data_IF_095214955838
#
_entry.id   IF_095214955838
#
_cell.length_a   1.000
_cell.length_b   1.000
_cell.length_c   1.000
_cell.angle_alpha   90.00
_cell.angle_beta   90.00
_cell.angle_gamma   90.00
#
_symmetry.space_group_name_H-M   'P 1'
#
loop_
_entity.id
_entity.type
_entity.pdbx_description
1 polymer ?
#
# COMPACT_ATOMS: atom_id res chain seq x y z
N UNK A 1 43.66 34.83 -24.90
CA UNK A 1 44.30 33.57 -24.23
C UNK A 1 43.42 32.97 -23.24
N UNK A 2 41.92 32.61 -23.80
CA UNK A 2 41.24 31.72 -23.08
C UNK A 2 41.94 30.24 -21.84
N UNK A 3 41.71 30.32 -20.46
CA UNK A 3 42.43 29.77 -20.03
C UNK A 3 42.23 28.02 -20.20
N UNK A 4 42.88 27.43 -20.73
CA UNK A 4 42.59 25.99 -21.31
C UNK A 4 43.39 24.76 -19.93
N UNK A 5 44.10 25.96 -19.09
CA UNK A 5 44.79 24.82 -18.12
C UNK A 5 43.75 24.61 -17.16
N UNK A 6 42.49 25.15 -16.53
CA UNK A 6 41.68 24.50 -15.64
C UNK A 6 41.66 24.29 -15.40
N UNK A 7 40.54 23.58 -16.81
CA UNK A 7 39.43 22.17 -16.73
C UNK A 7 40.35 21.10 -16.79
N UNK A 8 41.89 21.10 -17.18
CA UNK A 8 42.88 19.51 -17.00
C UNK A 8 43.25 19.38 -15.47
N UNK A 9 43.33 20.49 -14.58
CA UNK A 9 43.97 20.29 -13.19
C UNK A 9 43.00 19.52 -12.44
N UNK A 10 41.51 20.13 -12.69
CA UNK A 10 40.42 19.30 -11.83
C UNK A 10 40.29 17.78 -12.46
N UNK A 11 40.51 17.60 -13.51
CA UNK A 11 40.24 16.63 -14.31
C UNK A 11 41.17 15.22 -13.41
N UNK A 12 42.46 15.70 -13.09
CA UNK A 12 43.69 14.62 -13.02
C UNK A 12 43.58 14.62 -11.67
N UNK A 13 43.15 15.41 -10.64
CA UNK A 13 42.52 16.00 -9.17
C UNK A 13 41.33 15.00 -8.79
N UNK A 14 40.58 14.50 -9.91
CA UNK A 14 39.41 13.50 -10.05
C UNK A 14 39.94 12.21 -9.86
N UNK A 15 40.32 11.96 -10.82
CA UNK A 15 41.11 10.50 -11.44
C UNK A 15 42.26 9.92 -10.00
N UNK A 16 43.56 10.93 -10.06
CA UNK A 16 44.13 10.33 -8.95
C UNK A 16 43.30 10.15 -7.55
N UNK A 17 42.64 11.03 -7.17
CA UNK A 17 41.70 10.65 -6.40
C UNK A 17 41.04 9.28 -6.24
N UNK A 18 40.40 9.11 -7.61
CA UNK A 18 39.20 7.81 -7.96
C UNK A 18 40.60 6.51 -8.14
N UNK A 19 42.01 6.85 -7.75
CA UNK A 19 42.87 5.63 -7.74
C UNK A 19 43.59 5.83 -6.67
N UNK A 20 43.88 6.52 -5.73
CA UNK A 20 43.96 6.68 -4.23
C UNK A 20 42.83 6.02 -3.40
N UNK A 21 41.69 5.76 -4.05
CA UNK A 21 40.66 5.51 -3.07
C UNK A 21 40.78 3.99 -2.85
N UNK A 22 40.99 3.22 -2.15
CA UNK A 22 40.84 2.05 -2.18
C UNK A 22 39.01 1.07 -1.96
N UNK A 23 38.92 1.01 -3.07
CA UNK A 23 37.22 0.45 -3.41
C UNK A 23 36.97 -0.40 -2.84
N UNK A 24 37.34 -1.40 -2.39
CA UNK A 24 37.19 -2.38 -2.05
C UNK A 24 37.17 -1.82 -0.73
N UNK A 25 37.52 -1.61 0.46
CA UNK A 25 37.06 -1.32 1.82
C UNK A 25 36.21 -0.41 1.86
N UNK A 26 36.43 1.04 1.21
CA UNK A 26 35.42 1.84 1.42
C UNK A 26 35.44 2.99 -0.05
N UNK A 27 34.41 2.93 -0.47
CA UNK A 27 33.64 4.45 -1.66
C UNK A 27 33.21 5.39 -0.95
N UNK A 28 33.40 6.60 -1.72
CA UNK A 28 32.49 7.43 -1.30
C UNK A 28 31.66 7.64 -2.70
N UNK A 29 30.03 7.63 -2.82
CA UNK A 29 29.21 7.87 -4.00
C UNK A 29 29.80 9.14 -4.54
N UNK A 30 29.54 10.35 -3.68
CA UNK A 30 30.02 11.40 -3.62
C UNK A 30 30.95 11.91 -4.86
N UNK A 31 32.09 11.16 -4.74
CA UNK A 31 33.33 11.53 -5.66
C UNK A 31 33.25 10.79 -7.02
N UNK A 32 32.54 10.09 -7.08
CA UNK A 32 32.53 9.33 -8.54
C UNK A 32 30.78 10.20 -9.19
N UNK A 33 30.39 10.72 -8.53
CA UNK A 33 29.29 11.27 -9.13
C UNK A 33 29.98 12.93 -9.66
N UNK A 34 30.69 13.74 -8.59
CA UNK A 34 31.54 14.92 -8.75
C UNK A 34 32.24 14.74 -9.78
N UNK A 35 33.19 13.51 -10.27
CA UNK A 35 33.99 13.44 -11.23
C UNK A 35 33.09 13.23 -13.04
N UNK A 36 32.13 12.35 -12.54
CA UNK A 36 30.93 12.27 -13.71
C UNK A 36 30.69 13.91 -14.15
N UNK A 37 29.76 14.86 -12.98
CA UNK A 37 29.59 15.49 -13.81
C UNK A 37 30.39 16.51 -14.01
N UNK A 38 31.31 16.35 -13.56
CA UNK A 38 33.13 17.49 -14.27
C UNK A 38 33.24 16.90 -15.64
N UNK A 39 33.19 15.81 -16.13
CA UNK A 39 33.15 15.25 -17.44
C UNK A 39 32.37 15.47 -17.84
N UNK A 40 30.99 15.81 -17.66
CA UNK A 40 30.12 16.16 -18.48
C UNK A 40 29.99 17.94 -19.06
N UNK A 41 30.20 18.52 -17.66
CA UNK A 41 30.88 19.85 -17.97
C UNK A 41 31.96 20.02 -18.94
N UNK A 42 32.37 19.30 -19.17
CA UNK A 42 34.11 19.14 -20.77
C UNK A 42 33.27 18.61 -21.74
N UNK A 43 32.04 18.29 -21.70
CA UNK A 43 30.78 17.98 -22.70
C UNK A 43 31.99 16.55 -23.46
N UNK A 44 32.25 15.73 -22.55
CA UNK A 44 32.83 14.19 -22.77
C UNK A 44 32.20 13.02 -21.97
N UNK A 45 30.95 13.22 -22.88
CA UNK A 45 29.82 12.19 -22.25
C UNK A 45 30.63 10.56 -22.38
N UNK A 46 31.46 10.50 -23.04
CA UNK A 46 32.42 8.91 -22.76
C UNK A 46 32.89 8.50 -22.13
N UNK A 47 34.49 9.59 -21.24
CA UNK A 47 34.80 10.14 -20.04
C UNK A 47 33.54 10.05 -18.76
N UNK A 48 32.59 10.54 -19.05
CA UNK A 48 31.50 10.29 -17.80
C UNK A 48 30.66 9.22 -17.65
N UNK A 49 30.45 8.37 -18.89
CA UNK A 49 29.68 7.29 -19.09
C UNK A 49 31.03 6.03 -18.02
N UNK A 50 32.26 5.86 -18.59
CA UNK A 50 33.41 4.97 -17.78
C UNK A 50 33.11 5.08 -16.93
N UNK A 51 33.38 6.04 -16.17
CA UNK A 51 33.94 6.47 -14.47
C UNK A 51 32.29 6.19 -14.04
N UNK A 52 30.92 6.48 -14.13
CA UNK A 52 29.94 6.15 -14.32
C UNK A 52 30.03 3.90 -13.71
N UNK A 53 30.29 3.61 -15.04
CA UNK A 53 30.56 2.47 -15.25
C UNK A 53 31.07 1.70 -14.46
N UNK A 54 32.23 2.20 -13.94
CA UNK A 54 33.62 2.16 -13.00
C UNK A 54 32.74 1.73 -12.17
N UNK A 55 31.91 2.78 -11.55
CA UNK A 55 32.07 3.17 -9.90
C UNK A 55 30.96 1.98 -9.64
N UNK A 56 29.65 2.06 -10.94
CA UNK A 56 28.90 0.49 -10.75
C UNK A 56 29.93 -1.27 -10.88
N UNK A 57 31.12 -1.07 -11.11
CA UNK A 57 31.40 -2.46 -11.22
C UNK A 57 32.23 -2.64 -10.08
N UNK A 58 33.10 -1.61 -9.61
CA UNK A 58 33.77 -1.27 -8.41
C UNK A 58 33.16 -1.33 -6.85
N UNK A 59 31.70 0.15 -6.84
CA UNK A 59 31.12 0.19 -6.20
C UNK A 59 29.70 0.17 -5.96
N UNK A 60 29.21 -0.41 -6.03
CA UNK A 60 27.04 -0.19 -6.65
C UNK A 60 26.34 -0.09 -5.27
N UNK A 61 26.55 1.15 -5.62
CA UNK A 61 24.98 1.85 -4.67
C UNK A 61 24.18 2.83 -5.12
N UNK A 62 22.97 2.84 -4.67
CA UNK A 62 21.61 3.48 -4.88
C UNK A 62 21.86 4.33 -5.65
N UNK A 63 22.66 5.33 -5.00
CA UNK A 63 22.92 6.91 -5.42
C UNK A 63 23.76 6.96 -6.35
N UNK A 64 24.36 6.16 -7.13
CA UNK A 64 25.35 6.18 -8.23
C UNK A 64 24.11 5.40 -9.39
N UNK A 65 23.38 4.64 -9.28
CA UNK A 65 22.45 4.20 -10.11
C UNK A 65 21.46 5.25 -10.37
N UNK A 66 20.95 6.04 -9.56
CA UNK A 66 20.00 6.88 -9.83
C UNK A 66 20.27 8.15 -10.28
N UNK A 67 21.61 8.78 -10.10
CA UNK A 67 22.51 10.20 -10.59
C UNK A 67 22.51 9.25 -12.23
N UNK A 68 23.06 8.09 -12.45
CA UNK A 68 23.32 7.71 -13.71
C UNK A 68 22.14 7.74 -14.67
N UNK A 69 21.51 6.99 -14.05
CA UNK A 69 19.70 6.79 -14.97
C UNK A 69 19.55 8.02 -15.10
N UNK A 70 19.07 9.46 -14.24
CA UNK A 70 19.06 10.57 -14.94
C UNK A 70 20.04 11.58 -15.43
N UNK A 71 20.85 11.62 -15.60
CA UNK A 71 21.71 11.60 -16.76
C UNK A 71 21.72 11.09 -17.96
N UNK A 72 21.29 10.09 -17.89
CA UNK A 72 20.85 9.38 -19.45
C UNK A 72 19.59 9.22 -20.00
N UNK A 73 18.46 9.79 -18.74
CA UNK A 73 17.93 10.43 -18.87
C UNK A 73 17.11 11.94 -19.99
N UNK A 74 18.13 12.77 -19.27
CA UNK A 74 18.30 13.95 -19.75
C UNK A 74 19.12 13.77 -21.29
N UNK A 75 20.27 12.78 -21.36
CA UNK A 75 20.46 12.76 -22.44
C UNK A 75 19.36 12.03 -23.53
N UNK A 76 18.55 11.51 -23.48
CA UNK A 76 17.46 11.02 -24.32
C UNK A 76 17.47 9.20 -24.53
N UNK A 77 18.75 9.03 -23.65
CA UNK A 77 19.41 7.81 -24.26
C UNK A 77 18.38 6.54 -23.79
N UNK A 78 16.99 6.14 -23.82
CA UNK A 78 16.50 4.87 -23.23
C UNK A 78 16.39 3.49 -22.96
N UNK A 79 17.22 3.21 -24.23
CA UNK A 79 17.82 2.11 -24.61
C UNK A 79 19.15 1.75 -23.22
N UNK A 80 19.86 2.95 -22.58
CA UNK A 80 21.05 2.83 -21.95
C UNK A 80 20.10 2.43 -20.57
N UNK A 81 19.43 3.81 -20.87
CA UNK A 81 18.27 3.61 -19.44
C UNK A 81 17.71 2.36 -19.02
N UNK A 82 17.03 1.59 -20.41
CA UNK A 82 16.92 0.55 -19.60
C UNK A 82 17.87 -0.85 -19.14
N UNK A 83 18.68 -1.26 -19.67
CA UNK A 83 19.76 -1.65 -19.62
C UNK A 83 20.43 -1.53 -17.70
N UNK A 84 20.57 -0.03 -17.56
CA UNK A 84 20.96 0.66 -16.09
C UNK A 84 19.86 -0.38 -15.29
N UNK A 85 18.48 -0.18 -15.60
CA UNK A 85 17.50 -0.45 -14.79
C UNK A 85 17.37 -2.20 -14.26
N UNK A 86 17.69 -2.80 -15.77
CA UNK A 86 18.15 -3.76 -15.27
C UNK A 86 19.37 -4.45 -14.19
N UNK A 87 20.36 -3.70 -14.76
CA UNK A 87 21.73 -4.55 -13.64
C UNK A 87 21.14 -3.87 -12.59
N UNK A 88 20.51 -2.93 -11.91
CA UNK A 88 20.02 -2.18 -10.75
C UNK A 88 19.29 -3.45 -10.30
N UNK A 89 18.61 -3.53 -10.98
CA UNK A 89 17.33 -4.62 -10.20
C UNK A 89 18.27 -6.36 -10.24
N UNK A 90 19.34 -6.28 -10.81
CA UNK A 90 19.78 -7.57 -10.85
C UNK A 90 20.93 -7.43 -9.59
N UNK A 91 21.14 -5.89 -9.00
CA UNK A 91 22.49 -6.04 -7.87
C UNK A 91 21.22 -6.02 -6.69
N UNK A 92 19.52 -5.05 -6.77
CA UNK A 92 19.17 -5.25 -5.30
C UNK A 92 17.88 -5.47 -6.40
N UNK A 93 17.05 -6.43 -6.01
CA UNK A 93 15.77 -6.78 -6.57
C UNK A 93 14.87 -6.77 -5.53
N UNK A 94 15.18 -6.50 -4.11
CA UNK A 94 14.68 -6.10 -2.99
C UNK A 94 13.98 -5.05 -2.89
N UNK A 95 14.71 -4.11 -4.04
CA UNK A 95 14.33 -2.32 -3.95
C UNK A 95 13.17 -2.33 -4.57
N UNK A 96 11.73 -1.86 -4.02
CA UNK A 96 10.77 -1.14 -4.58
C UNK A 96 10.83 -0.40 -5.16
N UNK A 97 11.42 0.92 -4.51
CA UNK A 97 11.51 2.15 -5.20
C UNK A 97 12.07 2.08 -6.83
N UNK A 98 13.13 1.03 -7.29
CA UNK A 98 13.80 0.80 -8.33
C UNK A 98 12.53 -0.30 -9.04
N UNK A 99 11.72 -0.46 -8.85
CA UNK A 99 10.78 -1.46 -9.76
C UNK A 99 9.54 -0.23 -9.82
N UNK A 100 9.12 0.69 -9.13
CA UNK A 100 7.90 1.70 -9.37
C UNK A 100 8.49 2.71 -10.26
N UNK A 101 9.88 3.09 -10.46
CA UNK A 101 10.82 3.71 -11.06
C UNK A 101 10.66 3.61 -12.63
N UNK A 102 11.40 2.01 -12.73
CA UNK A 102 11.24 1.42 -13.78
C UNK A 102 9.87 1.69 -15.01
N UNK A 103 8.98 1.23 -14.18
CA UNK A 103 7.21 0.99 -14.65
C UNK A 103 7.19 2.78 -14.69
N UNK A 104 7.15 3.60 -13.99
CA UNK A 104 6.93 4.92 -14.40
C UNK A 104 7.86 5.27 -16.03
N UNK A 105 8.91 5.01 -15.76
CA UNK A 105 9.98 5.61 -16.67
C UNK A 105 9.25 4.67 -18.68
N UNK A 106 8.72 3.70 -18.32
CA UNK A 106 8.21 2.91 -19.26
C UNK A 106 6.87 3.42 -19.61
N UNK A 107 6.41 3.67 -18.60
CA UNK A 107 4.43 4.49 -19.05
C UNK A 107 4.78 5.76 -19.76
N UNK A 108 6.32 6.54 -18.77
CA UNK A 108 6.54 8.02 -19.84
C UNK A 108 6.09 7.71 -21.10
N UNK A 109 7.11 6.60 -21.44
CA UNK A 109 7.26 6.42 -22.49
C UNK A 109 6.05 5.63 -23.66
N UNK A 110 4.87 5.67 -22.91
CA UNK A 110 3.64 4.86 -23.41
C UNK A 110 3.64 3.40 -23.92
N UNK A 111 4.50 2.75 -23.02
CA UNK A 111 4.65 1.48 -23.13
C UNK A 111 4.00 0.58 -21.94
N UNK A 112 3.24 0.52 -22.12
CA UNK A 112 2.00 0.06 -21.12
C UNK A 112 1.89 -0.93 -20.62
N UNK A 113 2.36 -2.35 -21.63
CA UNK A 113 2.85 -3.91 -21.56
C UNK A 113 4.04 -4.08 -20.85
N UNK A 114 5.01 -3.28 -20.88
CA UNK A 114 6.08 -3.41 -20.84
C UNK A 114 6.42 -3.02 -18.98
N UNK A 115 5.42 -1.75 -19.03
CA UNK A 115 5.32 -1.88 -17.64
C UNK A 115 4.62 -2.37 -16.92
N UNK A 116 3.08 -3.26 -17.19
CA UNK A 116 2.64 -4.72 -16.94
C UNK A 116 3.53 -5.32 -16.56
N UNK A 117 4.44 -5.67 -17.25
CA UNK A 117 5.07 -7.18 -17.35
C UNK A 117 6.32 -6.48 -16.19
N UNK A 118 6.59 -5.46 -16.01
CA UNK A 118 7.57 -5.06 -14.85
C UNK A 118 6.99 -4.82 -13.43
N UNK A 119 5.88 -4.91 -12.91
CA UNK A 119 4.81 -4.81 -12.39
C UNK A 119 5.07 -6.35 -11.79
N UNK A 120 4.01 -7.39 -12.20
CA UNK A 120 3.76 -8.37 -12.48
C UNK A 120 5.46 -8.84 -11.96
N UNK A 121 6.54 -8.86 -12.92
CA UNK A 121 7.55 -9.68 -12.24
C UNK A 121 8.08 -8.89 -10.59
N UNK A 122 7.84 -7.59 -10.51
CA UNK A 122 8.29 -6.83 -8.87
C UNK A 122 7.31 -8.05 -8.31
N UNK A 123 6.13 -8.06 -8.29
CA UNK A 123 5.12 -8.94 -7.17
C UNK A 123 5.17 -10.38 -7.49
N UNK A 124 5.94 -11.14 -7.96
CA UNK A 124 6.60 -11.89 -8.14
C UNK A 124 7.82 -12.37 -7.36
N UNK A 125 8.34 -11.25 -6.86
CA UNK A 125 9.63 -11.09 -5.76
C UNK A 125 9.13 -11.86 -4.54
N UNK A 126 9.73 -12.97 -3.85
CA UNK A 126 9.48 -13.16 -2.55
C UNK A 126 9.89 -12.17 -1.19
N UNK A 127 11.01 -11.68 -1.46
CA UNK A 127 11.48 -10.61 -0.69
C UNK A 127 11.49 -9.06 -1.36
N UNK A 128 10.62 -8.96 -0.93
CA UNK A 128 10.50 -6.91 -1.30
C UNK A 128 11.08 -6.10 0.19
N UNK A 129 11.64 -4.80 0.37
CA UNK A 129 11.68 -4.49 1.64
C UNK A 129 10.04 -3.53 1.79
N UNK A 130 9.09 -3.34 0.79
CA UNK A 130 8.43 -2.54 1.32
C UNK A 130 7.50 -2.35 0.16
N UNK A 131 6.55 -4.32 0.38
CA UNK A 131 5.44 -4.82 -0.66
C UNK A 131 4.42 -3.42 -1.30
N UNK A 132 3.89 -2.86 0.01
CA UNK A 132 2.88 -2.30 0.37
C UNK A 132 2.73 -0.98 -0.82
N UNK A 133 3.71 -0.56 -1.32
CA UNK A 133 4.31 0.74 -2.01
C UNK A 133 3.98 -0.18 -3.08
N UNK A 134 4.79 -1.13 -3.88
CA UNK A 134 4.39 -1.52 -4.92
C UNK A 134 3.05 -2.27 -5.59
N UNK A 135 2.73 -2.62 -4.19
CA UNK A 135 0.76 -2.68 -4.45
C UNK A 135 0.18 -1.81 -4.81
N UNK A 136 0.43 -0.65 -4.12
CA UNK A 136 -0.23 0.69 -4.73
C UNK A 136 0.24 1.30 -5.62
N UNK A 137 1.35 1.57 -6.22
CA UNK A 137 2.17 1.81 -7.57
C UNK A 137 1.44 1.13 -8.70
N UNK A 138 0.99 -0.13 -8.85
CA UNK A 138 0.80 -0.85 -9.41
C UNK A 138 -1.03 -0.88 -9.59
N UNK A 139 -1.90 -0.62 -8.61
CA UNK A 139 -3.23 -0.20 -8.65
C UNK A 139 -3.90 1.24 -9.15
N UNK A 140 -2.36 1.95 -8.74
CA UNK A 140 -2.77 3.51 -9.34
C UNK A 140 -2.41 3.35 -11.12
N UNK A 141 -1.35 2.49 -11.36
CA UNK A 141 -1.10 2.72 -12.40
C UNK A 141 -1.88 1.70 -13.35
N UNK A 142 -2.70 0.73 -13.53
CA UNK A 142 -3.57 0.33 -13.84
C UNK A 142 -5.19 1.06 -13.79
N UNK A 143 -5.43 1.67 -12.73
CA UNK A 143 -6.60 3.27 -12.51
C UNK A 143 -6.39 4.06 -13.53
N UNK A 144 -4.79 4.54 -14.05
CA UNK A 144 -4.64 5.83 -14.54
C UNK A 144 -4.83 5.26 -15.94
N UNK A 145 -4.65 3.98 -16.22
CA UNK A 145 -4.85 3.61 -17.68
C UNK A 145 -6.41 3.16 -17.94
N UNK A 146 -7.26 3.61 -17.05
CA UNK A 146 -8.47 2.81 -17.55
C UNK A 146 -9.05 1.70 -17.26
N UNK A 147 -7.87 0.32 -17.02
CA UNK A 147 -7.63 -1.03 -16.52
C UNK A 147 -8.36 -1.26 -15.71
N UNK A 148 -9.61 -1.08 -15.00
CA UNK A 148 -10.68 -1.24 -13.63
C UNK A 148 -10.84 -2.73 -13.33
N UNK A 149 -10.80 -3.39 -14.15
CA UNK A 149 -10.88 -5.03 -14.31
C UNK A 149 -9.44 -5.42 -13.84
N UNK A 150 -8.23 -5.05 -14.50
CA UNK A 150 -7.03 -5.27 -13.66
C UNK A 150 -6.75 -5.21 -12.64
N UNK A 151 -7.21 -3.83 -11.93
CA UNK A 151 -6.85 -3.08 -10.85
C UNK A 151 -7.85 -4.17 -10.16
N UNK A 152 -8.85 -4.45 -10.11
CA UNK A 152 -10.29 -5.29 -9.46
C UNK A 152 -9.30 -6.25 -8.97
N UNK A 153 -8.62 -7.43 -9.94
CA UNK A 153 -8.03 -8.60 -9.76
C UNK A 153 -6.81 -8.24 -8.99
N UNK A 154 -6.07 -6.99 -9.24
CA UNK A 154 -4.96 -7.05 -7.97
C UNK A 154 -5.32 -6.30 -6.72
N UNK A 155 -6.17 -5.79 -6.17
CA UNK A 155 -7.10 -5.97 -5.00
C UNK A 155 -7.72 -7.46 -4.74
N UNK A 156 -8.18 -8.08 -5.23
CA UNK A 156 -8.25 -9.40 -4.74
C UNK A 156 -7.37 -10.12 -4.25
N UNK A 157 -6.13 -10.38 -5.36
CA UNK A 157 -4.58 -11.09 -4.58
C UNK A 157 -3.90 -10.49 -3.76
N UNK A 158 -4.23 -9.18 -3.48
CA UNK A 158 -3.65 -8.27 -2.29
C UNK A 158 -4.32 -8.56 -0.91
N UNK A 159 -5.67 -8.76 -1.25
CA UNK A 159 -6.22 -9.28 0.19
C UNK A 159 -6.28 -10.70 0.20
N UNK A 160 -6.01 -11.49 -0.77
CA UNK A 160 -6.07 -12.56 -0.30
C UNK A 160 -4.18 -13.21 0.38
N UNK A 161 -3.77 -11.83 -0.21
CA UNK A 161 -1.96 -11.90 1.25
C UNK A 161 -2.51 -11.05 2.44
N UNK A 162 -3.16 -10.04 2.10
CA UNK A 162 -2.76 -9.31 3.62
C UNK A 162 -4.31 -8.52 3.87
N UNK A 163 -4.88 -9.05 4.78
CA UNK A 163 -6.56 -8.59 5.04
C UNK A 163 -6.40 -7.46 5.93
N UNK A 164 -5.81 -6.55 5.52
CA UNK A 164 -6.14 -5.21 6.56
C UNK A 164 -6.65 -4.24 5.78
N UNK A 165 -7.45 -3.36 6.97
CA UNK A 165 -8.13 -2.80 7.32
C UNK A 165 -7.63 -1.89 5.94
N UNK A 166 -6.59 -1.26 6.07
CA UNK A 166 -6.61 -0.16 5.15
C UNK A 166 -6.70 -0.30 3.31
N UNK A 167 -6.74 -1.77 3.52
CA UNK A 167 -6.90 -2.23 1.66
C UNK A 167 -8.16 -2.67 1.15
N UNK A 168 -8.77 -2.57 1.90
CA UNK A 168 -10.32 -2.59 1.69
C UNK A 168 -11.32 -1.69 1.81
N UNK A 169 -10.50 -0.12 3.07
CA UNK A 169 -11.31 1.00 2.79
C UNK A 169 -10.59 1.51 0.87
N UNK A 170 -9.93 1.07 0.52
CA UNK A 170 -9.16 1.57 -0.35
C UNK A 170 -9.34 0.77 -1.54
N UNK A 171 -9.71 -0.66 -1.28
CA UNK A 171 -10.74 -1.17 -2.27
C UNK A 171 -11.99 -0.56 -2.91
N UNK A 172 -12.86 -0.34 -1.04
CA UNK A 172 -14.14 0.01 -1.69
C UNK A 172 -14.32 1.62 -2.43
N UNK A 173 -13.09 2.64 -2.21
CA UNK A 173 -12.92 3.89 -2.35
C UNK A 173 -12.99 3.98 -4.06
N UNK A 174 -11.48 3.18 -4.73
CA UNK A 174 -12.17 2.56 -5.88
C UNK A 174 -13.05 2.23 -6.33
N UNK A 175 -14.17 1.46 -5.76
CA UNK A 175 -14.86 0.77 -6.27
C UNK A 175 -15.80 2.15 -6.60
N UNK A 176 -15.98 2.73 -5.87
CA UNK A 176 -17.09 3.96 -5.90
C UNK A 176 -16.30 5.54 -6.90
N UNK A 177 -15.47 5.06 -7.22
CA UNK A 177 -14.81 5.67 -8.04
C UNK A 177 -14.64 5.61 -9.57
N UNK A 178 -14.73 3.86 -9.53
CA UNK A 178 -14.01 3.23 -10.45
C UNK A 178 -15.38 3.31 -12.09
N UNK A 179 -15.92 4.26 -12.48
CA UNK A 179 -16.64 4.46 -13.70
C UNK A 179 -16.07 4.08 -14.82
N UNK A 180 -16.28 2.99 -15.43
CA UNK A 180 -16.08 1.99 -16.51
C UNK A 180 -17.05 3.30 -17.61
N UNK A 181 -16.13 3.73 -18.27
CA UNK A 181 -15.90 4.79 -19.47
C UNK A 181 -16.10 3.65 -20.78
N UNK A 182 -15.84 2.24 -20.61
CA UNK A 182 -16.54 1.59 -21.91
C UNK A 182 -17.58 1.50 -22.33
N UNK A 183 -18.36 1.08 -20.93
CA UNK A 183 -19.86 1.46 -20.76
C UNK A 183 -20.58 2.35 -21.89
N UNK A 184 -20.66 2.16 -22.97
CA UNK A 184 -20.97 3.42 -23.70
C UNK A 184 -22.70 3.36 -23.27
N UNK A 185 -23.30 2.25 -23.09
CA UNK A 185 -24.75 1.67 -23.59
C UNK A 185 -25.57 2.46 -22.18
N UNK A 186 -25.20 3.04 -21.08
CA UNK A 186 -25.15 2.91 -19.27
C UNK A 186 -25.45 4.68 -19.56
N UNK A 187 -26.46 5.29 -18.94
CA UNK A 187 -26.20 6.46 -18.57
C UNK A 187 -25.69 6.84 -17.55
N UNK A 188 -24.98 7.97 -17.18
CA UNK A 188 -24.22 8.51 -15.85
C UNK A 188 -24.74 7.94 -14.52
N UNK A 189 -25.93 8.20 -14.03
CA UNK A 189 -26.95 7.64 -13.21
C UNK A 189 -26.75 6.24 -13.10
N UNK A 190 -27.09 5.13 -13.65
CA UNK A 190 -26.72 3.91 -13.88
C UNK A 190 -25.20 3.38 -13.45
N UNK A 191 -24.56 4.42 -14.41
CA UNK A 191 -22.92 4.14 -13.95
C UNK A 191 -23.11 4.20 -12.32
N UNK A 192 -23.25 5.46 -11.83
CA UNK A 192 -23.08 5.93 -10.60
C UNK A 192 -23.42 4.76 -9.80
N UNK A 193 -24.80 4.25 -9.97
CA UNK A 193 -25.60 3.32 -9.21
C UNK A 193 -24.71 1.58 -9.20
N UNK A 194 -24.28 1.00 -10.70
CA UNK A 194 -23.50 0.48 -10.21
C UNK A 194 -21.90 0.31 -9.30
N UNK A 195 -21.03 1.07 -10.06
CA UNK A 195 -20.29 1.58 -8.64
C UNK A 195 -20.09 1.52 -7.26
N UNK A 196 -21.78 2.08 -6.81
CA UNK A 196 -21.69 2.41 -5.66
C UNK A 196 -22.52 0.72 -5.11
N UNK A 197 -22.74 0.19 -5.75
CA UNK A 197 -23.79 -1.49 -5.72
C UNK A 197 -22.16 -2.38 -5.61
N UNK A 198 -21.15 -2.13 -6.35
CA UNK A 198 -19.87 -2.96 -6.17
C UNK A 198 -19.19 -2.37 -5.24
N UNK A 199 -19.19 -0.98 -4.42
CA UNK A 199 -18.54 -0.58 -3.19
C UNK A 199 -19.00 -1.09 -2.01
N UNK A 200 -20.71 -1.16 -2.10
CA UNK A 200 -21.30 -1.68 -1.35
C UNK A 200 -21.01 -3.30 -0.71
N UNK A 201 -20.98 -3.74 -1.65
CA UNK A 201 -20.29 -5.38 -1.78
C UNK A 201 -19.39 -5.58 -1.58
N UNK A 202 -17.92 -4.47 -1.39
CA UNK A 202 -17.01 -4.50 -0.72
C UNK A 202 -16.82 -4.37 1.01
N UNK A 203 -17.82 -3.92 1.02
CA UNK A 203 -17.88 -3.29 2.29
C UNK A 203 -18.64 -4.05 3.36
N UNK A 204 -19.60 -5.10 2.59
CA UNK A 204 -19.97 -6.12 3.06
C UNK A 204 -19.29 -7.70 2.96
N UNK A 205 -18.21 -7.69 2.40
CA UNK A 205 -17.51 -8.96 2.31
C UNK A 205 -16.26 -8.80 3.62
N UNK A 206 -15.71 -6.84 3.69
CA UNK A 206 -14.88 -6.90 4.37
C UNK A 206 -15.96 -7.06 6.27
N UNK A 207 -16.79 -6.55 5.88
CA UNK A 207 -17.43 -7.11 7.11
C UNK A 207 -17.71 -8.51 7.75
N UNK A 208 -18.06 -9.08 6.83
CA UNK A 208 -17.86 -10.57 6.90
C UNK A 208 -16.58 -11.08 7.57
N UNK A 209 -15.83 -10.80 6.66
CA UNK A 209 -14.56 -11.00 7.42
C UNK A 209 -14.48 -10.89 8.74
N UNK A 210 -14.22 -9.38 9.31
CA UNK A 210 -13.83 -9.25 10.37
C UNK A 210 -14.95 -9.73 11.72
N UNK A 211 -16.25 -9.74 10.47
CA UNK A 211 -17.20 -10.76 11.54
C UNK A 211 -16.49 -12.55 12.08
N UNK A 212 -16.10 -12.83 11.52
CA UNK A 212 -16.17 -14.55 10.94
C UNK A 212 -14.31 -14.80 11.48
N UNK A 213 -13.74 -14.02 10.89
CA UNK A 213 -11.66 -14.49 10.92
C UNK A 213 -11.73 -13.31 12.30
N UNK A 214 -11.89 -12.14 12.19
CA UNK A 214 -10.89 -11.20 13.06
C UNK A 214 -11.99 -10.09 14.54
N UNK A 215 -12.68 -11.20 15.08
CA UNK A 215 -13.85 -10.89 16.06
C UNK A 215 -13.41 -9.98 17.03
N UNK A 216 -11.84 -9.95 17.44
CA UNK A 216 -10.98 -9.08 18.05
C UNK A 216 -10.62 -7.92 17.76
N UNK A 217 -11.03 -7.19 16.46
CA UNK A 217 -10.57 -5.96 15.84
C UNK A 217 -11.91 -5.17 15.46
N UNK A 218 -12.39 -5.33 16.47
CA UNK A 218 -13.71 -4.73 16.75
C UNK A 218 -13.90 -3.00 16.89
N UNK A 219 -12.64 -2.55 16.53
CA UNK A 219 -12.21 -1.32 16.15
C UNK A 219 -12.45 -0.68 14.86
N UNK A 220 -11.64 -1.77 14.30
CA UNK A 220 -11.32 -2.04 12.59
C UNK A 220 -12.78 -2.22 12.22
N UNK A 221 -13.36 -2.98 12.64
CA UNK A 221 -14.59 -3.30 12.08
C UNK A 221 -15.70 -1.95 12.32
N UNK A 222 -15.64 -1.02 13.48
CA UNK A 222 -16.36 0.48 13.71
C UNK A 222 -15.91 1.28 12.50
N UNK A 223 -14.44 1.24 12.82
CA UNK A 223 -14.04 2.64 11.57
C UNK A 223 -14.53 2.37 10.02
N UNK A 224 -14.24 1.12 9.95
CA UNK A 224 -15.42 0.65 7.99
C UNK A 224 -16.23 1.13 8.39
N UNK A 225 -17.35 0.78 8.95
CA UNK A 225 -18.69 1.30 9.42
C UNK A 225 -18.94 2.43 9.22
N UNK A 226 -18.10 3.63 10.26
CA UNK A 226 -18.29 4.75 10.02
C UNK A 226 -17.39 5.10 8.92
N UNK A 227 -16.50 4.34 7.98
CA UNK A 227 -16.10 4.84 6.26
C UNK A 227 -17.50 4.68 5.76
N UNK A 228 -17.81 3.56 5.82
CA UNK A 228 -19.26 3.05 4.95
C UNK A 228 -19.81 4.41 4.78
N UNK A 229 -20.47 4.35 6.44
CA UNK A 229 -21.56 5.82 6.53
C UNK A 229 -20.69 7.13 5.97
N UNK A 230 -19.89 7.48 5.62
CA UNK A 230 -19.22 9.04 4.97
C UNK A 230 -19.42 8.84 3.62
N UNK A 231 -19.45 6.92 3.26
CA UNK A 231 -19.67 6.97 1.42
C UNK A 231 -20.78 7.57 0.70
N UNK A 232 -21.42 6.62 1.59
CA UNK A 232 -23.13 7.11 1.53
C UNK A 232 -23.77 7.83 1.63
N UNK A 233 -23.45 8.75 2.34
CA UNK A 233 -23.34 10.10 3.31
C UNK A 233 -23.11 11.25 1.27
N UNK A 234 -22.13 10.61 1.21
CA UNK A 234 -21.31 10.99 0.04
C UNK A 234 -22.22 11.36 -1.18
N UNK A 235 -22.55 10.19 -1.24
CA UNK A 235 -23.23 10.24 -2.62
C UNK A 235 -24.61 10.41 -2.64
N UNK A 236 -25.30 11.43 -1.53
CA UNK A 236 -26.54 12.34 -2.41
C UNK A 236 -27.74 11.64 -2.26
N UNK A 237 -28.63 11.12 -3.36
CA UNK A 237 -29.58 10.65 -3.74
C UNK A 237 -29.74 8.90 -3.81
N UNK A 238 -28.16 8.87 -4.40
CA UNK A 238 -28.07 7.53 -4.70
C UNK A 238 -27.81 6.43 -3.25
N UNK A 239 -27.41 7.00 -2.23
CA UNK A 239 -26.65 6.75 -1.94
C UNK A 239 -28.15 6.44 -0.10
N UNK A 240 -27.66 5.32 0.92
CA UNK A 240 -28.65 4.78 1.84
C UNK A 240 -28.23 4.75 2.98
N UNK A 241 -27.81 5.95 3.76
CA UNK A 241 -27.49 6.09 5.17
C UNK A 241 -28.07 5.20 5.91
N UNK A 242 -28.95 4.86 5.92
CA UNK A 242 -29.96 4.00 6.68
C UNK A 242 -29.56 2.49 6.83
N UNK A 243 -29.09 2.01 5.95
CA UNK A 243 -28.42 0.82 5.46
C UNK A 243 -27.70 0.65 6.78
N UNK A 244 -26.66 1.49 6.61
CA UNK A 244 -25.54 1.77 7.55
C UNK A 244 -25.70 1.99 8.60
N UNK A 245 -26.68 2.66 9.25
CA UNK A 245 -27.01 3.18 10.47
C UNK A 245 -27.67 2.56 11.72
N UNK A 246 -27.92 1.45 11.14
CA UNK A 246 -28.45 0.15 11.69
C UNK A 246 -27.44 -0.53 12.31
N UNK A 247 -26.10 -0.74 11.38
CA UNK A 247 -24.90 -1.58 11.60
C UNK A 247 -24.26 -1.25 12.79
N UNK A 248 -24.22 0.52 12.60
CA UNK A 248 -23.17 0.80 13.82
C UNK A 248 -23.16 0.42 14.87
N UNK A 249 -22.23 0.48 15.65
CA UNK A 249 -21.13 -0.32 17.05
C UNK A 249 -21.91 1.01 18.47
N UNK A 250 -22.25 0.39 19.23
CA UNK A 250 -22.78 1.63 20.92
C UNK A 250 -21.03 1.53 21.15
N UNK A 251 -20.13 2.50 21.23
CA UNK A 251 -19.15 2.76 21.88
C UNK A 251 -19.45 2.55 23.37
N UNK A 252 -18.83 1.66 24.41
CA UNK A 252 -18.70 1.91 25.96
C UNK A 252 -17.38 1.38 25.96
N UNK A 253 -17.34 2.57 27.32
CA UNK A 253 -16.12 2.36 28.40
C UNK A 253 -16.20 0.93 28.96
N UNK A 254 -15.29 -0.11 29.20
CA UNK A 254 -15.02 -1.35 30.20
C UNK A 254 -13.89 -0.93 30.97
N UNK A 255 -14.41 -0.94 32.21
CA UNK A 255 -12.88 -0.70 33.29
C UNK A 255 -12.27 -2.60 33.16
N UNK A 256 -10.79 -2.92 32.78
CA UNK A 256 -10.29 -3.85 32.91
C UNK A 256 -8.71 -3.79 34.01
N UNK A 257 -8.59 -4.76 34.95
CA UNK A 257 -7.80 -4.77 35.19
C UNK A 257 -6.51 -5.15 34.72
N UNK A 258 -5.44 -4.15 34.38
CA UNK A 258 -3.99 -4.26 33.75
C UNK A 258 -2.84 -4.75 35.03
N UNK A 259 -2.54 -5.90 34.83
CA UNK A 259 -1.12 -6.19 35.45
C UNK A 259 0.14 -5.51 35.90
N UNK A 260 0.51 -4.51 35.75
CA UNK A 260 1.84 -4.09 35.34
C UNK A 260 3.23 -4.95 36.16
N UNK A 261 4.14 -4.86 35.66
CA UNK A 261 5.49 -5.63 35.63
C UNK A 261 5.37 -5.47 37.20
N UNK A 262 5.23 -4.33 38.38
CA UNK A 262 5.46 -4.70 39.73
C UNK A 262 4.48 -5.68 40.47
N UNK A 263 3.63 -6.39 39.93
CA UNK A 263 2.15 -7.13 40.11
C UNK A 263 1.45 -6.05 41.25
N UNK A 264 1.49 -4.77 40.33
CA UNK A 264 0.02 -4.06 41.32
C UNK A 264 -0.96 -3.76 40.09
N UNK A 265 -2.00 -4.34 40.11
CA UNK A 265 -3.54 -3.90 39.13
C UNK A 265 -3.62 -2.42 39.34
N UNK A 266 -3.64 -1.92 38.00
CA UNK A 266 -4.08 -0.39 37.91
C UNK A 266 -5.27 -0.61 37.15
N UNK A 267 -6.01 -0.21 37.08
CA UNK A 267 -7.47 -0.27 36.36
C UNK A 267 -7.32 0.42 34.88
N UNK A 268 -7.29 -0.07 33.71
CA UNK A 268 -7.23 0.91 32.75
C UNK A 268 -8.86 0.79 31.87
N UNK A 269 -9.04 1.92 31.61
CA UNK A 269 -10.47 2.15 30.84
C UNK A 269 -10.09 2.03 29.43
N UNK A 270 -10.39 1.48 29.16
CA UNK A 270 -10.73 0.44 27.86
C UNK A 270 -12.15 1.11 26.90
N UNK A 271 -12.11 1.04 25.70
CA UNK A 271 -13.04 1.69 24.77
C UNK A 271 -13.45 0.04 24.35
N UNK A 272 -14.58 -0.66 24.39
CA UNK A 272 -14.99 -1.52 23.89
C UNK A 272 -16.10 -0.86 22.89
N UNK A 273 -16.45 -2.00 21.65
CA UNK A 273 -17.59 -1.52 20.89
C UNK A 273 -18.38 -2.51 20.93
N UNK A 274 -19.81 -2.43 21.10
CA UNK A 274 -20.82 -3.24 21.05
C UNK A 274 -21.69 -3.17 19.74
N UNK A 275 -21.46 -4.33 19.12
CA UNK A 275 -22.59 -3.78 17.54
C UNK A 275 -24.27 -4.70 18.02
N UNK A 276 -25.11 -4.09 17.16
CA UNK A 276 -26.62 -4.68 17.79
C UNK A 276 -26.26 -6.00 17.60
N UNK A 277 -26.11 -6.96 16.07
CA UNK A 277 -26.12 -8.13 16.11
C UNK A 277 -25.97 -9.12 17.85
N UNK A 278 -24.74 -8.28 18.52
CA UNK A 278 -24.11 -9.04 19.61
C UNK A 278 -25.18 -8.53 20.68
N UNK A 279 -25.69 -7.85 20.65
CA UNK A 279 -26.61 -7.40 21.87
C UNK A 279 -28.10 -8.53 21.89
N UNK A 280 -27.92 -8.56 20.50
CA UNK A 280 -29.40 -9.93 20.16
C UNK A 280 -28.94 -11.15 20.61
N UNK A 281 -27.72 -11.78 20.58
CA UNK A 281 -27.07 -13.08 20.93
C UNK A 281 -27.18 -12.88 22.10
N UNK A 282 -26.66 -11.81 22.98
CA UNK A 282 -26.59 -11.48 24.37
C UNK A 282 -28.09 -11.99 25.30
N UNK A 283 -28.90 -10.98 24.45
CA UNK A 283 -30.43 -10.61 24.70
C UNK A 283 -31.14 -12.38 24.69
N UNK A 284 -31.10 -13.10 23.78
CA UNK A 284 -31.53 -14.57 23.77
C UNK A 284 -30.63 -15.40 24.49
N UNK A 285 -29.44 -15.40 25.07
CA UNK A 285 -28.56 -16.04 26.12
C UNK A 285 -29.20 -16.58 27.61
N UNK A 286 -29.34 -14.72 27.89
CA UNK A 286 -30.15 -14.29 29.25
C UNK A 286 -31.33 -15.09 29.22
N UNK A 287 -32.28 -15.15 27.98
CA UNK A 287 -33.84 -15.00 27.94
C UNK A 287 -33.80 -16.59 28.17
N UNK A 288 -32.51 -17.70 27.56
CA UNK A 288 -32.73 -18.98 27.52
C UNK A 288 -31.88 -19.55 28.89
N UNK A 289 -31.15 -19.20 29.76
CA UNK A 289 -30.56 -18.88 30.80
C UNK A 289 -32.12 -18.77 31.96
N UNK A 290 -32.78 -17.60 31.69
CA UNK A 290 -34.21 -17.57 32.34
C UNK A 290 -34.89 -18.50 32.40
N UNK A 291 -34.79 -18.95 31.00
CA UNK A 291 -35.96 -20.28 31.21
C UNK A 291 -35.35 -21.45 31.73
N UNK A 292 -34.50 -21.75 31.53
CA UNK A 292 -33.63 -22.70 32.18
C UNK A 292 -33.89 -22.77 33.85
N UNK A 293 -33.65 -21.50 34.68
CA UNK A 293 -34.03 -21.13 35.38
C UNK A 293 -35.58 -21.28 36.11
N UNK A 294 -35.94 -20.98 35.40
CA UNK A 294 -37.56 -21.31 35.54
C UNK A 294 -38.21 -22.78 35.44
N UNK A 295 -37.55 -23.30 34.67
CA UNK A 295 -37.26 -24.34 34.33
C UNK A 295 -37.20 -25.37 35.78
N UNK A 296 -36.02 -25.21 36.17
CA UNK A 296 -35.27 -25.86 37.49
C UNK A 296 -36.42 -25.57 38.58
N UNK A 297 -36.66 -23.95 38.67
CA UNK A 297 -37.24 -23.90 39.83
C UNK A 297 -38.83 -24.68 40.12
N UNK A 298 -39.39 -24.95 38.86
CA UNK A 298 -40.93 -25.37 38.90
C UNK A 298 -40.49 -26.84 39.09
N UNK A 299 -39.18 -27.39 38.91
CA UNK A 299 -39.21 -28.72 38.86
C UNK A 299 -38.64 -29.35 40.63
N UNK A 300 -38.22 -28.52 40.96
CA UNK A 300 -37.82 -28.08 42.56
C UNK A 300 -38.83 -28.00 43.65
N UNK A 301 -39.97 -27.86 43.07
CA UNK A 301 -41.24 -27.62 43.75
C UNK A 301 -41.58 -26.46 44.79
N UNK A 302 -40.55 -25.29 44.98
CA UNK A 302 -40.37 -24.23 45.04
C UNK A 302 -41.41 -23.50 45.20
N UNK A 303 -42.29 -23.00 44.08
CA UNK A 303 -42.77 -22.37 43.02
C UNK A 303 -44.21 -22.63 43.46
N UNK A 304 -44.90 -23.59 44.34
CA UNK A 304 -46.11 -23.65 44.90
C UNK A 304 -46.03 -23.49 46.91
N UNK A 305 -45.47 -22.78 47.18
CA UNK A 305 -45.23 -22.22 48.51
C UNK A 305 -45.50 -20.39 48.52
N UNK A 306 -45.58 -19.74 47.24
CA UNK A 306 -45.17 -18.18 47.44
C UNK A 306 -46.69 -17.78 46.51
N UNK A 307 -48.06 -18.95 46.01
CA UNK A 307 -49.23 -17.79 45.75
C UNK A 307 -50.14 -18.22 47.19
#
# INVERSE_FOLDING_TARGET
YIDTAAPLCGFLSYRECLNLIPHSKFSFAKIWLLAAQFEIRQLNLKGARQILGNAIGKAPKDKIFKKYIEIELQLGNIDRCRKLYEKYLEWSPENCYVWSKYAELERSLSETDRARAIFELAIAQPALDMPELLWKASIDFETAEGEFERARALYERLLNRTKHLKVWISYAEFEATAIDQNSLDLTEEEKERECLQRARRVFEEALNYFRSSAPELKEERAMLLEKWLNMEAASGELGDVSLVQSKLPKKLKKRRQVTTEDGSARIGEFIDYLFPEETQTTNLKILEAAYQWKKQKLSSGEWRQLN
#
